data_IF_821325171714
#
_entry.id   IF_821325171714
#
_cell.length_a   1.000
_cell.length_b   1.000
_cell.length_c   1.000
_cell.angle_alpha   90.00
_cell.angle_beta   90.00
_cell.angle_gamma   90.00
#
_symmetry.space_group_name_H-M   'P 1'
#
loop_
_entity.id
_entity.type
_entity.pdbx_description
1 polymer ?
#
# COMPACT_ATOMS: atom_id res chain seq x y z
N UNK A 1 27.08 -4.86 -9.79
CA UNK A 1 28.90 -5.58 -10.46
C UNK A 1 28.68 -6.74 -10.69
N UNK A 2 28.68 -7.08 -11.28
CA UNK A 2 28.56 -8.99 -11.45
C UNK A 2 30.33 -9.20 -11.70
N UNK A 3 30.65 -10.37 -10.44
CA UNK A 3 31.71 -11.39 -10.91
C UNK A 3 31.43 -12.44 -11.62
N UNK A 4 32.55 -12.29 -12.39
CA UNK A 4 32.39 -13.65 -13.35
C UNK A 4 33.93 -14.30 -13.24
N UNK A 5 34.13 -15.59 -13.34
CA UNK A 5 35.42 -16.55 -13.27
C UNK A 5 35.59 -16.90 -14.94
N UNK A 6 36.55 -16.25 -15.16
CA UNK A 6 37.43 -16.62 -16.93
C UNK A 6 38.57 -16.97 -16.82
N UNK A 7 38.79 -18.27 -17.83
CA UNK A 7 40.32 -18.79 -17.45
C UNK A 7 41.27 -18.18 -17.74
N UNK A 8 42.24 -18.86 -17.61
CA UNK A 8 43.93 -17.85 -17.32
C UNK A 8 43.74 -17.72 -19.00
N UNK A 9 44.78 -16.35 -19.16
CA UNK A 9 44.90 -15.94 -20.44
C UNK A 9 43.55 -15.44 -21.45
N UNK A 10 42.09 -15.20 -21.17
CA UNK A 10 41.19 -14.52 -21.52
C UNK A 10 40.49 -13.37 -20.71
N UNK A 11 40.39 -12.63 -21.94
CA UNK A 11 39.63 -11.43 -21.27
C UNK A 11 38.66 -11.10 -20.40
N UNK A 12 38.84 -10.33 -19.47
CA UNK A 12 37.81 -10.12 -18.55
C UNK A 12 36.47 -9.27 -19.13
N UNK A 13 35.23 -9.29 -18.76
CA UNK A 13 34.08 -9.10 -19.51
C UNK A 13 34.14 -7.84 -18.54
N UNK A 14 33.56 -6.72 -19.49
CA UNK A 14 32.87 -5.46 -18.58
C UNK A 14 31.78 -5.62 -17.78
N UNK A 15 32.02 -6.03 -16.98
CA UNK A 15 31.28 -5.82 -15.80
C UNK A 15 30.44 -4.65 -15.03
N UNK A 16 30.28 -3.59 -15.35
CA UNK A 16 29.87 -2.41 -15.32
C UNK A 16 28.47 -2.03 -14.73
N UNK A 17 28.33 -1.75 -13.52
CA UNK A 17 26.90 -1.49 -12.96
C UNK A 17 25.97 -0.73 -13.90
N UNK A 18 25.00 -0.95 -14.77
CA UNK A 18 23.73 -0.16 -15.06
C UNK A 18 23.39 0.77 -14.05
N UNK A 19 23.72 2.26 -13.52
CA UNK A 19 22.91 3.34 -12.74
C UNK A 19 21.46 3.02 -12.98
N UNK A 20 20.61 2.69 -12.33
CA UNK A 20 18.92 3.08 -12.63
C UNK A 20 19.03 4.10 -11.41
N UNK A 21 18.00 5.44 -11.79
CA UNK A 21 17.58 6.14 -10.99
C UNK A 21 16.31 5.75 -10.87
N UNK A 22 15.70 5.16 -10.06
CA UNK A 22 14.66 5.42 -9.49
C UNK A 22 13.42 6.77 -8.92
N UNK A 23 12.74 7.15 -9.81
CA UNK A 23 12.12 8.12 -9.17
C UNK A 23 10.38 8.39 -8.83
N UNK A 24 10.28 8.78 -8.14
CA UNK A 24 9.20 8.88 -6.95
C UNK A 24 8.67 10.10 -7.69
N UNK A 25 7.79 10.12 -8.45
CA UNK A 25 6.49 11.16 -8.70
C UNK A 25 5.89 11.79 -7.38
N UNK A 26 5.94 13.09 -6.85
CA UNK A 26 5.03 13.73 -5.93
C UNK A 26 3.85 14.50 -6.30
N UNK A 27 2.96 13.87 -5.74
CA UNK A 27 1.66 14.51 -6.26
C UNK A 27 0.92 15.62 -5.05
N UNK A 28 -0.08 16.32 -5.38
CA UNK A 28 -0.20 17.18 -4.15
C UNK A 28 -1.93 16.74 -3.96
N UNK A 29 -2.21 16.53 -2.82
CA UNK A 29 -3.93 15.71 -2.19
C UNK A 29 -4.34 17.48 -1.81
N UNK A 30 -5.38 17.36 -1.95
CA UNK A 30 -6.40 18.84 -1.76
C UNK A 30 -7.38 18.23 -1.13
N UNK A 31 -7.54 18.98 -0.22
CA UNK A 31 -9.27 18.67 0.38
C UNK A 31 -9.83 20.61 0.84
N UNK A 32 -11.07 20.82 0.69
CA UNK A 32 -11.64 22.33 0.71
C UNK A 32 -13.47 22.21 1.46
N UNK A 33 -12.84 22.83 1.94
CA UNK A 33 -14.03 23.05 3.05
C UNK A 33 -14.93 24.01 3.25
N UNK A 34 -16.04 24.11 2.72
CA UNK A 34 -16.64 25.25 2.69
C UNK A 34 -17.34 25.02 4.11
N UNK A 35 -17.52 26.53 4.69
CA UNK A 35 -18.52 26.90 6.03
C UNK A 35 -19.09 28.24 6.23
N UNK A 36 -20.19 28.56 6.84
CA UNK A 36 -20.66 29.39 6.96
C UNK A 36 -20.29 30.43 8.11
N UNK A 37 -20.26 31.59 8.15
CA UNK A 37 -19.38 32.86 9.03
C UNK A 37 -20.43 32.71 10.24
N UNK A 38 -21.93 32.32 10.42
CA UNK A 38 -22.74 32.23 11.11
C UNK A 38 -22.30 31.29 12.07
N UNK A 39 -22.44 29.72 11.42
CA UNK A 39 -21.36 28.62 12.07
C UNK A 39 -20.35 28.61 12.47
N UNK A 40 -19.66 29.25 12.03
CA UNK A 40 -17.94 29.68 13.00
C UNK A 40 -18.12 30.27 14.16
N UNK A 41 -18.87 31.48 14.00
CA UNK A 41 -19.50 32.01 15.41
C UNK A 41 -20.28 31.77 16.72
N UNK A 42 -21.05 30.89 16.08
CA UNK A 42 -21.91 30.09 17.11
C UNK A 42 -21.52 28.86 17.69
N UNK A 43 -20.91 27.65 17.29
CA UNK A 43 -20.29 26.96 17.50
C UNK A 43 -18.96 26.83 18.53
N UNK A 44 -19.42 26.16 19.77
CA UNK A 44 -17.99 26.43 20.60
C UNK A 44 -16.83 25.04 19.91
N UNK A 45 -15.66 25.51 20.18
CA UNK A 45 -14.91 24.34 19.47
C UNK A 45 -14.64 23.76 17.90
N UNK A 46 -15.39 24.75 16.78
CA UNK A 46 -15.92 24.78 15.69
C UNK A 46 -14.47 24.55 14.88
N UNK A 47 -12.98 25.21 15.14
CA UNK A 47 -11.67 25.07 14.76
C UNK A 47 -11.60 23.80 15.32
N UNK A 48 -11.43 23.09 16.00
CA UNK A 48 -10.87 22.27 16.84
C UNK A 48 -11.92 20.65 16.15
N UNK A 49 -13.08 20.69 16.00
CA UNK A 49 -13.73 19.66 15.43
C UNK A 49 -13.13 19.08 13.73
N UNK A 50 -13.41 20.97 13.04
CA UNK A 50 -12.65 20.78 12.03
C UNK A 50 -11.55 20.32 11.57
N UNK A 51 -10.54 20.79 12.61
CA UNK A 51 -9.37 20.01 12.22
C UNK A 51 -9.25 18.63 12.45
N UNK A 52 -10.41 17.78 13.14
CA UNK A 52 -9.76 16.46 13.27
C UNK A 52 -10.34 15.98 12.06
N UNK A 53 -11.42 16.68 11.35
CA UNK A 53 -12.33 16.25 10.48
C UNK A 53 -11.08 16.43 9.06
N UNK A 54 -10.67 17.11 9.03
CA UNK A 54 -9.22 17.65 8.05
C UNK A 54 -8.20 16.54 8.12
N UNK A 55 -7.65 16.03 9.28
CA UNK A 55 -6.68 15.47 9.82
C UNK A 55 -7.03 13.92 9.35
N UNK A 56 -8.38 13.58 9.54
CA UNK A 56 -9.14 11.99 9.57
C UNK A 56 -9.13 11.99 8.00
N UNK A 57 -9.58 12.91 7.26
CA UNK A 57 -9.90 12.38 6.19
C UNK A 57 -8.72 12.12 4.83
N UNK A 58 -7.42 13.07 5.91
CA UNK A 58 -6.07 13.34 5.08
C UNK A 58 -5.77 11.87 5.20
N UNK A 59 -5.56 11.17 6.79
CA UNK A 59 -4.62 9.95 6.53
C UNK A 59 -5.63 9.15 6.29
N UNK A 60 -6.82 8.88 6.25
CA UNK A 60 -7.78 7.87 4.90
C UNK A 60 -7.42 8.33 4.00
N UNK A 61 -7.03 9.30 3.14
CA UNK A 61 -6.68 8.94 1.96
C UNK A 61 -5.56 8.63 1.22
N UNK A 62 -4.58 8.90 2.42
CA UNK A 62 -2.89 8.51 2.40
C UNK A 62 -2.94 7.17 2.71
N UNK A 63 -3.36 6.18 3.50
CA UNK A 63 -3.93 5.06 3.49
C UNK A 63 -4.14 3.95 2.38
N UNK A 64 -5.35 4.59 2.33
CA UNK A 64 -5.87 4.19 1.08
C UNK A 64 -4.55 4.53 0.06
N UNK A 65 -4.21 5.40 -0.32
CA UNK A 65 -3.36 5.85 -1.44
C UNK A 65 -2.13 5.40 -1.86
N UNK A 66 -1.69 4.98 0.09
CA UNK A 66 -0.48 4.07 0.49
C UNK A 66 -0.53 2.70 -0.18
N UNK A 67 -1.49 2.24 -0.14
CA UNK A 67 -2.19 0.66 -0.78
C UNK A 67 -2.33 0.07 -2.24
N UNK A 68 -3.65 0.90 -2.77
CA UNK A 68 -4.04 0.66 -3.70
C UNK A 68 -4.20 2.16 -4.59
N UNK A 69 -2.79 2.90 -4.73
CA UNK A 69 -3.10 4.05 -5.63
C UNK A 69 -2.42 3.65 -6.83
N UNK A 70 -2.67 4.37 -8.41
CA UNK A 70 -2.92 4.07 -9.60
C UNK A 70 -1.68 4.29 -10.09
N UNK A 71 -0.66 5.58 -9.46
CA UNK A 71 0.46 6.63 -10.16
C UNK A 71 0.08 7.26 -10.97
N UNK A 72 -1.27 7.30 -11.54
CA UNK A 72 -1.82 8.41 -12.22
C UNK A 72 -2.34 9.88 -11.59
N UNK A 73 -2.01 10.75 -11.55
CA UNK A 73 -2.40 12.24 -10.70
C UNK A 73 -2.47 11.99 -8.92
N UNK A 74 -1.81 10.21 -8.79
CA UNK A 74 -1.63 10.01 -7.32
C UNK A 74 -0.79 9.60 -7.11
N UNK A 75 -0.26 8.52 -5.49
CA UNK A 75 0.99 8.06 -5.96
C UNK A 75 0.51 6.85 -5.85
N UNK A 76 1.66 6.10 -6.42
CA UNK A 76 1.96 4.88 -6.60
C UNK A 76 1.52 3.79 -5.31
N UNK A 77 0.73 3.31 -5.15
CA UNK A 77 0.47 2.15 -4.08
C UNK A 77 1.37 1.33 -3.98
N UNK A 78 1.65 0.45 -2.86
CA UNK A 78 2.42 -0.82 -2.94
C UNK A 78 1.97 -2.39 -3.50
N UNK A 79 0.64 -2.46 -4.03
CA UNK A 79 0.21 -3.72 -4.15
C UNK A 79 0.07 -2.62 -5.55
N UNK A 80 -0.06 -2.07 -6.32
CA UNK A 80 -0.19 -1.34 -7.72
C UNK A 80 1.42 -1.43 -8.34
N UNK A 81 1.72 -0.79 -7.28
CA UNK A 81 3.46 -0.78 -8.15
C UNK A 81 3.89 -1.96 -8.42
N UNK A 82 4.21 -3.55 -6.97
CA UNK A 82 4.81 -4.49 -7.50
C UNK A 82 3.81 -5.04 -8.57
N UNK A 83 2.73 -4.90 -8.47
CA UNK A 83 2.01 -5.43 -9.80
C UNK A 83 2.61 -5.02 -10.86
N UNK A 84 3.04 -3.84 -10.82
CA UNK A 84 3.58 -3.40 -12.69
C UNK A 84 4.90 -3.81 -12.66
N UNK A 85 5.52 -4.12 -11.32
CA UNK A 85 7.77 -4.39 -11.25
C UNK A 85 7.21 -5.94 -11.78
N UNK A 86 6.57 -6.41 -12.23
CA UNK A 86 7.00 -8.15 -12.09
C UNK A 86 7.26 -9.23 -11.03
N UNK A 87 7.02 -8.50 -10.17
CA UNK A 87 7.41 -8.98 -8.79
C UNK A 87 6.15 -9.82 -8.04
N UNK A 88 5.52 -10.92 -9.20
CA UNK A 88 4.10 -10.78 -9.10
C UNK A 88 4.02 -12.87 -9.30
N UNK A 89 3.25 -13.73 -8.50
CA UNK A 89 3.06 -14.40 -8.00
C UNK A 89 1.94 -15.08 -8.17
N UNK A 90 1.06 -16.04 -9.43
CA UNK A 90 -0.05 -16.31 -9.25
C UNK A 90 -0.52 -17.65 -8.78
N UNK A 91 -1.24 -17.96 -8.04
CA UNK A 91 -2.15 -18.70 -7.58
C UNK A 91 -1.60 -20.15 -8.37
N UNK A 92 -1.93 -21.39 -7.79
CA UNK A 92 -1.84 -22.54 -8.37
C UNK A 92 -3.16 -23.02 -9.40
N UNK A 93 -4.05 -22.50 -9.06
CA UNK A 93 -5.14 -22.86 -9.87
C UNK A 93 -5.83 -20.82 -9.76
N UNK A 94 -6.21 -20.74 -11.48
CA UNK A 94 -6.86 -19.78 -12.16
C UNK A 94 -8.00 -19.64 -11.23
N UNK A 95 -8.50 -18.27 -10.22
CA UNK A 95 -9.47 -17.76 -9.82
C UNK A 95 -9.61 -18.59 -8.19
N UNK A 96 -8.58 -18.91 -7.76
CA UNK A 96 -8.50 -20.06 -6.62
C UNK A 96 -7.28 -19.33 -5.48
N UNK A 97 -7.86 -19.18 -4.25
CA UNK A 97 -6.59 -18.74 -3.38
C UNK A 97 -6.70 -20.19 -2.62
N UNK A 98 -5.19 -20.44 -2.31
CA UNK A 98 -4.96 -22.28 -1.67
C UNK A 98 -3.73 -21.82 -0.73
N UNK A 99 -3.69 -22.32 0.50
CA UNK A 99 -2.45 -22.14 1.42
C UNK A 99 -1.46 -22.63 0.78
N UNK A 100 -1.43 -23.26 -0.50
CA UNK A 100 -0.04 -23.80 -1.10
C UNK A 100 0.33 -22.13 -2.05
N UNK A 101 -0.45 -21.56 -2.37
CA UNK A 101 -0.22 -19.76 -3.04
C UNK A 101 0.49 -19.02 -2.12
N UNK A 102 0.20 -19.07 -0.49
CA UNK A 102 1.26 -18.32 0.35
C UNK A 102 3.00 -19.05 0.35
N UNK A 103 3.05 -20.49 0.62
CA UNK A 103 4.21 -20.39 0.20
C UNK A 103 4.96 -20.14 -1.03
N UNK A 104 4.25 -20.45 -2.34
CA UNK A 104 4.94 -19.69 -3.70
C UNK A 104 5.52 -18.47 -3.55
N UNK A 105 4.47 -18.02 -2.81
CA UNK A 105 5.02 -16.33 -2.45
C UNK A 105 6.33 -15.96 -1.63
N UNK A 106 6.26 -17.17 -0.44
CA UNK A 106 7.20 -17.01 0.45
C UNK A 106 8.56 -17.71 -0.35
N UNK A 107 8.38 -18.16 -0.96
CA UNK A 107 9.88 -19.07 -1.94
C UNK A 107 10.22 -17.80 -3.04
N UNK A 108 9.26 -17.38 -3.67
CA UNK A 108 9.62 -16.52 -4.78
C UNK A 108 10.80 -15.07 -4.23
N UNK A 109 10.13 -14.99 -2.97
CA UNK A 109 11.01 -13.74 -2.35
C UNK A 109 12.28 -14.52 -2.12
N UNK A 110 13.51 -13.27 -2.44
CA UNK A 110 15.06 -14.08 -1.95
C UNK A 110 15.50 -14.13 -0.24
N UNK A 111 16.06 -15.26 -0.25
CA UNK A 111 16.63 -15.16 1.68
C UNK A 111 16.65 -14.03 1.81
N UNK A 112 17.86 -13.04 1.06
CA UNK A 112 18.38 -11.88 2.15
C UNK A 112 17.17 -10.72 2.49
N UNK A 113 16.34 -10.83 1.59
CA UNK A 113 14.87 -9.63 2.60
C UNK A 113 14.28 -10.56 3.25
N UNK A 114 13.97 -12.28 3.84
CA UNK A 114 13.44 -12.49 4.37
C UNK A 114 13.26 -12.29 6.05
N UNK A 115 15.04 -12.15 6.46
CA UNK A 115 14.68 -11.48 7.72
C UNK A 115 13.75 -10.21 8.30
N UNK A 116 13.89 -9.31 7.34
CA UNK A 116 12.99 -8.42 7.70
C UNK A 116 11.53 -7.99 6.95
N UNK A 117 10.91 -9.39 6.08
CA UNK A 117 9.83 -9.25 5.46
C UNK A 117 8.89 -9.23 6.43
N UNK A 118 7.59 -8.63 5.76
CA UNK A 118 6.98 -8.58 6.94
C UNK A 118 5.33 -8.55 5.76
N UNK A 119 4.45 -8.94 6.20
CA UNK A 119 3.28 -10.02 5.45
C UNK A 119 2.33 -8.70 5.28
N UNK A 120 1.56 -8.00 4.50
CA UNK A 120 0.48 -7.07 4.26
C UNK A 120 -0.74 -7.58 3.81
N UNK A 121 -1.96 -7.15 4.31
CA UNK A 121 -2.88 -8.35 3.70
C UNK A 121 -4.55 -7.24 4.38
N UNK A 122 -5.67 -7.89 3.85
CA UNK A 122 -6.71 -7.52 4.76
C UNK A 122 -7.63 -8.32 5.49
N UNK A 123 -8.31 -8.22 6.32
CA UNK A 123 -9.11 -9.43 7.06
C UNK A 123 -9.44 -10.15 6.48
N UNK A 124 -10.53 -9.92 5.38
CA UNK A 124 -11.12 -11.43 4.68
C UNK A 124 -9.76 -12.32 4.43
N UNK A 125 -8.51 -11.53 3.63
CA UNK A 125 -7.70 -13.07 3.33
C UNK A 125 -6.93 -13.43 4.35
N UNK A 126 -7.03 -12.94 5.66
CA UNK A 126 -6.50 -13.09 6.66
C UNK A 126 -7.53 -14.37 7.14
N UNK A 127 -9.03 -14.28 7.56
CA UNK A 127 -9.94 -15.23 7.28
C UNK A 127 -9.54 -16.49 6.33
N UNK A 128 -9.24 -16.00 5.45
CA UNK A 128 -9.34 -17.36 4.49
C UNK A 128 -8.29 -18.07 4.80
N UNK A 129 -7.39 -17.72 5.49
CA UNK A 129 -5.78 -18.23 5.83
C UNK A 129 -6.28 -19.11 6.88
N UNK A 130 -6.56 -18.59 8.01
CA UNK A 130 -7.26 -19.14 8.98
C UNK A 130 -7.92 -20.93 8.67
N UNK A 131 -9.24 -20.90 7.86
CA UNK A 131 -9.77 -21.45 7.20
C UNK A 131 -9.23 -22.36 6.38
N UNK A 132 -7.88 -22.34 5.94
CA UNK A 132 -7.06 -23.32 5.14
C UNK A 132 -6.49 -23.92 6.37
N UNK A 133 -5.86 -23.13 7.26
CA UNK A 133 -5.22 -24.20 8.41
C UNK A 133 -6.37 -24.87 9.39
N UNK A 134 -7.67 -24.63 9.19
CA UNK A 134 -8.43 -25.35 10.29
C UNK A 134 -9.26 -26.80 9.33
N UNK A 135 -9.17 -26.17 7.90
CA UNK A 135 -9.53 -27.66 7.20
C UNK A 135 -8.69 -28.64 6.86
N UNK A 136 -7.12 -28.82 6.91
CA UNK A 136 -6.90 -29.23 6.86
C UNK A 136 -6.31 -30.02 8.19
N UNK A 137 -6.46 -31.65 8.19
CA UNK A 137 -6.46 -32.33 9.00
C UNK A 137 -4.56 -31.92 10.09
N UNK A 138 -5.08 -32.54 11.42
CA UNK A 138 -3.99 -31.89 12.41
C UNK A 138 -2.61 -32.33 11.58
N UNK A 139 -2.31 -33.14 10.60
CA UNK A 139 -1.06 -33.73 10.58
C UNK A 139 -0.24 -32.24 9.63
N UNK A 140 -1.08 -31.42 9.08
CA UNK A 140 -0.49 -30.44 8.27
C UNK A 140 -0.48 -28.87 8.32
N UNK A 141 0.71 -28.90 9.56
CA UNK A 141 0.76 -27.37 9.76
C UNK A 141 1.17 -26.69 8.99
N UNK A 142 0.60 -26.09 7.92
CA UNK A 142 1.34 -25.52 6.57
C UNK A 142 1.52 -23.85 6.98
N UNK A 143 1.26 -23.48 8.14
CA UNK A 143 1.33 -22.26 8.50
C UNK A 143 1.73 -22.71 10.37
N UNK A 144 3.19 -22.02 10.69
CA UNK A 144 3.14 -21.55 11.98
C UNK A 144 2.15 -20.27 11.95
N UNK A 145 1.16 -20.07 12.41
CA UNK A 145 0.34 -19.32 13.05
C UNK A 145 0.42 -19.53 14.23
N UNK A 146 1.48 -18.13 15.18
CA UNK A 146 2.11 -17.78 16.52
C UNK A 146 0.53 -17.23 16.50
N UNK A 147 -0.07 -17.75 17.41
CA UNK A 147 -1.25 -17.20 18.35
C UNK A 147 -0.56 -16.30 19.73
N UNK A 148 0.72 -16.94 20.19
CA UNK A 148 1.04 -16.77 21.28
C UNK A 148 1.64 -15.27 21.30
N UNK A 149 1.19 -14.35 22.32
CA UNK A 149 1.24 -12.86 22.09
C UNK A 149 0.23 -12.09 21.78
N UNK A 150 -0.58 -12.80 21.31
CA UNK A 150 -1.62 -12.16 20.41
C UNK A 150 -1.49 -11.08 18.72
N UNK A 151 -0.20 -11.62 18.61
CA UNK A 151 0.29 -11.09 17.21
C UNK A 151 -0.28 -12.21 15.99
N UNK A 152 -0.48 -12.30 15.26
CA UNK A 152 -0.88 -13.16 13.57
C UNK A 152 0.40 -13.26 12.66
N UNK A 153 0.87 -14.15 12.46
CA UNK A 153 2.72 -14.38 12.45
C UNK A 153 2.16 -15.68 11.18
N UNK A 154 2.95 -15.32 10.42
CA UNK A 154 2.95 -16.09 9.02
C UNK A 154 4.53 -16.85 8.73
N UNK A 155 4.95 -17.72 9.13
CA UNK A 155 6.65 -18.18 8.44
C UNK A 155 7.31 -17.44 9.82
N UNK A 156 6.90 -17.21 11.00
CA UNK A 156 7.97 -16.36 11.78
C UNK A 156 7.73 -14.93 11.09
N UNK A 157 7.18 -14.37 10.22
CA UNK A 157 7.21 -12.83 10.35
C UNK A 157 5.52 -12.24 10.66
N UNK A 158 5.94 -11.05 10.97
CA UNK A 158 4.48 -10.56 11.43
C UNK A 158 3.33 -9.83 10.19
N UNK A 159 2.29 -10.10 9.97
CA UNK A 159 1.19 -9.93 9.69
C UNK A 159 0.41 -8.31 10.17
N UNK A 160 0.60 -7.50 9.09
CA UNK A 160 0.05 -6.02 9.05
C UNK A 160 -1.75 -6.57 8.02
N UNK A 161 -2.61 -6.21 9.31
CA UNK A 161 -3.91 -6.04 8.70
C UNK A 161 -4.38 -4.86 8.47
N UNK A 162 -5.07 -4.54 7.68
CA UNK A 162 -5.40 -2.94 7.11
C UNK A 162 -6.78 -3.33 6.00
N UNK A 163 -7.47 -2.48 6.34
CA UNK A 163 -9.22 -2.32 5.56
C UNK A 163 -8.83 -1.72 4.21
N UNK A 164 -7.58 -0.91 4.21
CA UNK A 164 -7.04 -0.22 2.90
C UNK A 164 -6.31 -1.40 2.02
N UNK A 165 -6.01 -2.57 2.11
CA UNK A 165 -5.16 -3.40 1.12
C UNK A 165 -6.80 -4.26 0.96
N UNK A 166 -6.26 -4.30 -0.52
CA UNK A 166 -7.02 -5.33 -1.60
C UNK A 166 -7.30 -5.99 -0.69
N UNK A 167 -9.34 -6.53 -0.93
CA UNK A 167 -9.99 -7.60 -0.62
C UNK A 167 -9.94 -8.75 -0.94
N UNK A 168 -9.86 -9.06 -2.41
CA UNK A 168 -10.21 -9.90 -2.81
C UNK A 168 -11.73 -9.62 -3.65
N UNK A 169 -12.20 -10.16 -4.46
CA UNK A 169 -13.64 -10.02 -4.86
C UNK A 169 -14.77 -10.49 -3.80
N UNK A 170 -15.60 -9.81 -3.40
CA UNK A 170 -16.72 -10.24 -2.58
C UNK A 170 -16.69 -10.70 -1.58
N UNK A 171 -16.49 -10.81 -0.98
CA UNK A 171 -16.41 -11.39 0.75
C UNK A 171 -16.07 -12.45 0.80
N UNK A 172 -16.04 -13.32 0.16
CA UNK A 172 -16.05 -14.86 -0.45
C UNK A 172 -14.08 -14.92 -0.62
N UNK A 173 -13.54 -15.93 -0.07
CA UNK A 173 -12.26 -16.45 -0.83
C UNK A 173 -11.85 -16.10 -2.25
N UNK A 174 -10.78 -15.07 -2.51
CA UNK A 174 -10.66 -14.51 -4.20
C UNK A 174 -10.50 -15.79 -4.77
N UNK A 175 -11.46 -15.32 -5.61
CA UNK A 175 -12.13 -16.41 -6.44
C UNK A 175 -12.59 -15.99 -7.81
N UNK A 176 -12.88 -15.27 -8.14
CA UNK A 176 -13.41 -14.67 -9.92
C UNK A 176 -12.61 -13.83 -10.44
N UNK A 177 -13.11 -13.48 -12.28
CA UNK A 177 -12.38 -13.35 -13.49
C UNK A 177 -12.11 -12.01 -13.25
N UNK A 178 -10.81 -11.59 -13.22
CA UNK A 178 -10.27 -10.16 -13.43
C UNK A 178 -8.64 -10.21 -12.39
N UNK A 179 -7.69 -9.40 -13.03
CA UNK A 179 -6.53 -8.92 -12.00
C UNK A 179 -7.22 -8.58 -11.02
N UNK A 180 -6.08 -9.44 -9.74
CA UNK A 180 -7.01 -9.08 -8.45
C UNK A 180 -5.52 -9.21 -7.04
N UNK A 181 -5.27 -8.20 -6.92
CA UNK A 181 -4.00 -8.21 -5.96
C UNK A 181 -4.88 -8.71 -4.37
N UNK A 182 -3.86 -10.00 -3.55
CA UNK A 182 -4.55 -10.59 -2.24
C UNK A 182 -3.66 -10.01 -1.52
N UNK A 183 -2.22 -10.30 -1.57
CA UNK A 183 -1.41 -9.99 -0.13
C UNK A 183 0.06 -9.62 -0.98
N UNK A 184 0.92 -9.39 -0.24
CA UNK A 184 2.10 -9.05 -0.02
C UNK A 184 2.70 -9.01 0.95
N UNK A 185 3.97 -9.46 0.35
CA UNK A 185 5.12 -9.89 1.37
C UNK A 185 6.54 -9.09 0.82
N UNK A 186 6.97 -8.19 1.85
CA UNK A 186 8.05 -7.50 1.20
C UNK A 186 8.91 -6.89 2.59
N UNK A 187 10.30 -6.82 2.10
CA UNK A 187 11.10 -5.68 2.83
C UNK A 187 10.89 -4.45 2.64
N UNK A 188 9.59 -4.15 3.21
CA UNK A 188 9.31 -2.52 3.36
C UNK A 188 10.40 -1.57 3.41
N UNK A 189 11.05 -1.57 4.04
CA UNK A 189 12.08 -0.47 4.12
C UNK A 189 12.88 -0.44 2.91
N UNK A 190 13.19 -1.60 2.05
CA UNK A 190 14.12 -1.75 1.37
C UNK A 190 13.26 -1.27 -0.46
N UNK A 191 12.01 -2.15 0.04
CA UNK A 191 11.07 -2.23 -1.22
C UNK A 191 10.65 -1.18 -1.30
N UNK A 192 9.71 0.20 -0.66
CA UNK A 192 8.84 1.13 -0.94
C UNK A 192 9.13 2.21 -0.32
N UNK A 193 9.30 3.57 -1.33
CA UNK A 193 9.79 4.67 -0.79
C UNK A 193 8.60 5.49 -0.55
N UNK A 194 8.28 5.93 0.55
CA UNK A 194 7.49 7.52 0.86
C UNK A 194 8.16 8.44 0.69
N UNK A 195 7.58 9.24 -0.06
CA UNK A 195 8.40 10.78 0.00
C UNK A 195 6.98 11.52 0.57
N UNK A 196 7.70 12.49 1.49
CA UNK A 196 6.69 13.60 2.03
C UNK A 196 7.30 14.68 1.51
N UNK A 197 7.22 16.11 0.65
CA UNK A 197 7.98 16.55 0.49
C UNK A 197 7.72 18.07 1.01
N UNK A 198 5.89 18.26 1.43
CA UNK A 198 5.51 19.34 1.86
C UNK A 198 4.20 18.63 2.85
N UNK A 199 4.29 18.76 4.71
CA UNK A 199 3.58 18.40 5.22
C UNK A 199 2.01 18.94 5.29
N UNK A 200 0.94 18.89 5.83
CA UNK A 200 -0.22 19.23 5.71
C UNK A 200 -0.03 20.54 5.93
N UNK A 201 -0.46 22.00 5.01
CA UNK A 201 -0.99 23.30 5.47
C UNK A 201 -2.39 23.50 5.46
N UNK A 202 -2.77 24.12 5.94
CA UNK A 202 -4.60 24.27 6.04
C UNK A 202 -4.46 26.01 5.81
N UNK A 203 -5.24 26.18 4.99
CA UNK A 203 -5.00 27.89 4.86
C UNK A 203 -7.11 28.43 4.60
N UNK A 204 -6.89 29.48 5.38
CA UNK A 204 -8.41 29.77 5.81
C UNK A 204 -8.31 30.75 4.24
N UNK A 205 -9.88 30.81 3.08
CA UNK A 205 -9.89 31.82 2.77
C UNK A 205 -11.48 32.45 3.18
N UNK A 206 -10.51 33.71 3.29
CA UNK A 206 -11.87 34.63 4.21
C UNK A 206 -13.16 34.77 3.78
N UNK A 207 -13.25 34.66 2.23
CA UNK A 207 -14.33 34.89 1.40
C UNK A 207 -15.03 34.15 0.27
N UNK A 208 -15.78 33.27 0.32
CA UNK A 208 -16.03 32.20 -0.83
C UNK A 208 -17.19 33.40 -1.38
N UNK A 209 -16.80 33.69 -3.29
CA UNK A 209 -17.84 34.13 -4.21
C UNK A 209 -18.53 33.01 -4.52
N UNK A 210 -19.74 33.27 -5.22
CA UNK A 210 -20.91 32.98 -6.12
C UNK A 210 -22.06 32.96 -6.82
N UNK A 211 -22.75 32.47 -7.34
CA UNK A 211 -23.47 32.69 -8.49
C UNK A 211 -22.98 33.33 -9.64
N UNK A 212 -23.58 33.69 -10.89
CA UNK A 212 -23.32 34.64 -11.99
C UNK A 212 -22.31 35.87 -12.11
N UNK A 213 -22.78 36.59 -10.86
CA UNK A 213 -22.38 37.41 -10.92
C UNK A 213 -21.06 37.85 -9.67
N UNK A 214 -20.88 36.62 -8.97
CA UNK A 214 -19.41 36.30 -8.50
C UNK A 214 -19.48 37.42 -7.08
N UNK A 215 -20.71 37.36 -6.47
CA UNK A 215 -20.70 38.19 -5.26
C UNK A 215 -20.31 37.27 -3.67
N UNK A 216 -20.54 38.47 -2.62
CA UNK A 216 -19.60 37.16 -1.46
C UNK A 216 -20.81 36.38 -1.15
N UNK A 217 -20.77 35.21 -0.80
CA UNK A 217 -21.95 34.27 -0.45
C UNK A 217 -22.10 34.24 1.12
N UNK A 218 -21.01 34.99 2.52
CA UNK A 218 -21.37 34.91 3.60
C UNK A 218 -20.74 33.64 4.06
N UNK A 219 -19.85 32.86 3.07
CA UNK A 219 -19.53 31.62 3.32
C UNK A 219 -17.68 32.05 3.46
N UNK A 220 -16.95 30.96 4.20
CA UNK A 220 -15.23 31.18 4.04
C UNK A 220 -15.15 29.39 3.58
N UNK A 221 -13.81 29.40 3.45
CA UNK A 221 -13.69 27.72 3.19
C UNK A 221 -12.53 27.63 3.81
N UNK A 222 -11.86 26.12 4.77
CA UNK A 222 -10.54 25.76 4.65
C UNK A 222 -10.12 24.95 3.44
N UNK A 223 -8.81 25.46 3.01
CA UNK A 223 -8.08 24.84 2.11
C UNK A 223 -7.12 24.05 2.35
N UNK A 224 -7.05 22.88 2.53
CA UNK A 224 -5.98 21.92 3.37
C UNK A 224 -5.15 21.24 1.60
N UNK A 225 -4.00 21.32 2.14
CA UNK A 225 -3.15 20.72 0.94
C UNK A 225 -1.64 20.23 1.65
N UNK A 226 -1.36 19.28 0.74
CA UNK A 226 0.34 18.24 0.86
C UNK A 226 0.83 17.99 -0.28
N UNK A 227 2.11 17.83 0.08
CA UNK A 227 2.80 17.02 -1.18
C UNK A 227 3.42 16.12 -0.91
N UNK A 228 3.01 14.98 -1.81
CA UNK A 228 3.22 13.42 -1.16
C UNK A 228 3.75 12.86 -2.33
N UNK A 229 4.32 11.34 -2.45
CA UNK A 229 4.27 10.69 -3.11
C UNK A 229 4.98 9.33 -2.87
N UNK A 230 4.48 8.16 -3.76
CA UNK A 230 5.34 6.86 -3.20
C UNK A 230 5.23 5.79 -4.57
N UNK A 231 6.45 4.87 -4.27
CA UNK A 231 6.64 4.00 -5.36
C UNK A 231 7.34 3.09 -5.13
N UNK A 232 7.29 1.88 -5.87
CA UNK A 232 8.65 0.39 -5.03
C UNK A 232 10.13 0.96 -5.94
N UNK A 233 11.04 1.05 -5.01
CA UNK A 233 12.39 1.36 -5.67
C UNK A 233 12.94 0.04 -5.89
N UNK A 234 12.62 -1.01 -5.20
CA UNK A 234 13.43 -2.17 -4.99
C UNK A 234 12.46 -3.27 -5.29
N UNK A 235 12.12 -3.57 -6.60
CA UNK A 235 11.13 -4.50 -7.10
C UNK A 235 11.24 -5.82 -6.07
N UNK A 236 12.76 -6.36 -6.78
CA UNK A 236 13.08 -7.51 -5.83
C UNK A 236 12.70 -8.51 -4.66
N UNK A 237 12.64 -6.51 -3.50
CA UNK A 237 12.31 -6.89 -2.14
C UNK A 237 10.80 -7.50 -1.96
N UNK A 238 10.27 -7.24 -2.71
CA UNK A 238 8.59 -7.69 -2.79
C UNK A 238 7.92 -8.79 -3.54
N UNK A 239 7.13 -9.14 -3.47
CA UNK A 239 6.24 -10.46 -3.94
C UNK A 239 5.11 -10.17 -3.58
N UNK A 240 4.35 -9.95 -4.68
CA UNK A 240 2.71 -9.71 -4.52
C UNK A 240 1.88 -11.18 -5.33
N UNK A 241 1.20 -11.47 -4.26
CA UNK A 241 0.19 -12.49 -4.99
C UNK A 241 -0.78 -12.26 -5.84
N UNK A 242 -1.09 -12.44 -6.78
CA UNK A 242 -2.00 -11.39 -7.75
C UNK A 242 -2.98 -13.12 -8.51
N UNK A 243 -4.27 -12.55 -8.55
CA UNK A 243 -5.28 -13.88 -9.42
C UNK A 243 -5.26 -13.00 -10.80
N UNK A 244 -5.34 -14.33 -11.96
CA UNK A 244 -5.59 -13.56 -13.18
C UNK A 244 -6.86 -13.75 -13.85
#
# INVERSE_FOLDING_TARGET
MTWSYTTEGTESSDNSPTLAQPSVRVHMPKGFLPYSIEVSQDYPGFASEFGRLIDSGYNDLLATKTMTGSGTNEPFGAFVALSNATSVVTPTTDGSFGGIDVFKVWNALPERFRTNATWVMSVNVQSAIRQFAASQSATSAYFTIDLTGGQFRINDRPVIITDYAPTGVGGSVPGTTGLQNILAVADWQQCYLWVNRAGMSVEQIPMLFGGSNRYPTGQRGLFAWARNGGNVVASRAGVLLQNQ
#
